data_IF_734740007016
#
_entry.id   IF_734740007016
#
_cell.length_a   1.000
_cell.length_b   1.000
_cell.length_c   1.000
_cell.angle_alpha   90.00
_cell.angle_beta   90.00
_cell.angle_gamma   90.00
#
_symmetry.space_group_name_H-M   'P 1'
#
loop_
_entity.id
_entity.type
_entity.pdbx_description
1 polymer ?
#
# COMPACT_ATOMS: atom_id res chain seq x y z
N UNK A 1 51.33 32.33 -63.14
CA UNK A 1 51.11 31.36 -62.10
C UNK A 1 49.84 31.91 -61.26
N UNK A 2 48.47 31.54 -61.38
CA UNK A 2 48.06 32.15 -60.40
C UNK A 2 47.55 31.01 -59.41
N UNK A 3 48.05 31.15 -58.38
CA UNK A 3 47.52 29.63 -57.28
C UNK A 3 45.73 30.15 -56.15
N UNK A 4 44.98 29.67 -56.88
CA UNK A 4 43.55 29.43 -56.19
C UNK A 4 43.84 28.88 -54.38
N UNK A 5 43.23 29.34 -53.33
CA UNK A 5 43.11 29.06 -52.22
C UNK A 5 41.55 28.64 -52.01
N UNK A 6 41.59 27.31 -52.02
CA UNK A 6 40.03 26.67 -51.72
C UNK A 6 40.08 26.77 -50.13
N UNK A 7 38.90 27.55 -49.60
CA UNK A 7 38.44 27.69 -48.28
C UNK A 7 37.61 26.61 -48.22
N UNK A 8 37.93 25.70 -47.44
CA UNK A 8 36.99 24.76 -46.92
C UNK A 8 35.71 24.96 -45.55
N UNK A 9 34.66 25.52 -45.86
CA UNK A 9 33.86 25.93 -44.77
C UNK A 9 33.71 24.09 -43.98
N UNK A 10 33.83 23.90 -42.67
CA UNK A 10 33.00 23.15 -42.37
C UNK A 10 32.29 23.53 -41.47
N UNK A 11 30.65 22.75 -41.85
CA UNK A 11 29.63 22.84 -41.10
C UNK A 11 29.91 21.98 -39.77
N UNK A 12 29.31 22.67 -38.49
CA UNK A 12 29.35 21.68 -37.07
C UNK A 12 28.14 21.29 -36.86
N UNK A 13 27.40 20.28 -37.71
CA UNK A 13 26.08 20.01 -37.01
C UNK A 13 25.78 19.81 -35.56
N UNK A 14 25.32 20.54 -34.10
CA UNK A 14 24.63 20.67 -33.07
C UNK A 14 23.86 19.81 -33.21
N UNK A 15 23.40 18.40 -33.08
CA UNK A 15 22.85 17.71 -32.14
C UNK A 15 22.10 17.90 -30.92
N UNK A 16 21.38 18.56 -31.17
CA UNK A 16 20.00 19.11 -29.55
C UNK A 16 19.76 17.25 -29.08
N UNK A 17 20.12 16.74 -28.28
CA UNK A 17 20.02 15.46 -27.53
C UNK A 17 18.48 16.48 -26.27
N UNK A 18 17.66 15.95 -27.26
CA UNK A 18 16.45 16.56 -26.34
C UNK A 18 16.27 15.18 -25.14
N UNK A 19 16.19 16.38 -23.71
CA UNK A 19 15.92 16.11 -22.57
C UNK A 19 14.71 15.37 -22.62
N UNK A 20 13.99 14.24 -22.73
CA UNK A 20 12.84 14.27 -22.46
C UNK A 20 12.83 14.09 -20.49
N UNK A 21 12.00 15.18 -20.22
CA UNK A 21 11.84 15.05 -19.03
C UNK A 21 10.67 14.12 -18.76
N UNK A 22 10.96 12.93 -18.15
CA UNK A 22 9.77 12.16 -17.55
C UNK A 22 8.91 13.68 -16.44
N UNK A 23 7.90 13.02 -16.88
CA UNK A 23 7.11 13.63 -15.33
C UNK A 23 7.41 12.57 -14.22
N UNK A 24 7.89 13.11 -13.11
CA UNK A 24 8.14 13.09 -11.87
C UNK A 24 6.67 13.47 -10.74
N UNK A 25 5.68 11.94 -11.01
CA UNK A 25 5.07 11.72 -9.91
C UNK A 25 5.37 12.19 -8.85
N UNK A 26 4.63 13.63 -8.03
CA UNK A 26 5.24 13.34 -6.61
C UNK A 26 4.39 12.70 -5.71
N UNK A 27 4.88 12.04 -4.98
CA UNK A 27 4.73 11.23 -4.08
C UNK A 27 3.59 11.33 -3.25
N UNK A 28 2.47 10.33 -3.31
CA UNK A 28 1.33 10.16 -2.65
C UNK A 28 1.41 9.79 -1.35
N UNK A 29 1.32 10.58 -0.11
CA UNK A 29 1.13 9.95 1.12
C UNK A 29 -0.59 10.02 1.46
N UNK A 30 -0.24 9.23 1.91
CA UNK A 30 -1.81 8.13 2.73
C UNK A 30 -1.75 8.37 4.18
N UNK A 31 -2.57 9.36 4.53
CA UNK A 31 -2.78 8.77 6.37
C UNK A 31 -3.19 7.28 6.66
N UNK A 32 -2.61 6.99 7.68
CA UNK A 32 -3.93 5.22 8.18
C UNK A 32 -4.20 5.12 9.71
N UNK A 33 -4.85 5.18 9.75
CA UNK A 33 -5.29 5.03 11.47
C UNK A 33 -5.98 3.79 11.54
N UNK A 34 -5.19 2.90 12.53
CA UNK A 34 -5.03 1.58 13.14
C UNK A 34 -6.08 1.93 14.04
N UNK A 35 -7.04 1.20 14.21
CA UNK A 35 -8.24 1.69 15.32
C UNK A 35 -8.85 -0.27 16.06
N UNK A 36 -9.12 0.31 17.07
CA UNK A 36 -10.28 -0.86 17.78
C UNK A 36 -11.19 -0.20 18.55
N UNK A 37 -11.79 -0.96 19.28
CA UNK A 37 -13.25 -0.34 20.12
C UNK A 37 -12.15 -0.82 21.52
N UNK A 38 -11.33 -1.13 22.05
CA UNK A 38 -10.52 -1.58 23.52
C UNK A 38 -10.62 -3.21 23.30
N UNK A 39 -9.53 -3.59 24.29
CA UNK A 39 -9.39 -4.60 25.05
C UNK A 39 -10.82 -5.39 25.54
N UNK A 40 -11.84 -4.90 25.72
CA UNK A 40 -12.98 -5.07 26.07
C UNK A 40 -14.47 -5.66 25.40
N UNK A 41 -13.75 -5.05 23.86
CA UNK A 41 -14.76 -5.78 22.68
C UNK A 41 -14.78 -7.45 21.89
N UNK A 42 -15.76 -7.47 22.21
CA UNK A 42 -15.73 -8.70 21.28
C UNK A 42 -15.26 -9.28 20.15
N UNK A 43 -13.87 -9.59 19.95
CA UNK A 43 -13.31 -9.45 17.98
C UNK A 43 -14.73 -10.79 17.53
N UNK A 44 -15.15 -10.40 16.11
CA UNK A 44 -15.09 -11.06 15.09
C UNK A 44 -14.26 -12.06 14.61
N UNK A 45 -14.49 -13.03 14.29
CA UNK A 45 -14.04 -14.44 13.99
C UNK A 45 -14.31 -14.20 12.29
N UNK A 46 -15.15 -13.38 11.50
CA UNK A 46 -15.46 -14.19 10.22
C UNK A 46 -15.52 -12.99 9.15
N UNK A 47 -14.89 -11.87 9.57
CA UNK A 47 -14.90 -10.67 8.78
C UNK A 47 -13.87 -10.66 7.59
N UNK A 48 -13.56 -11.29 7.34
CA UNK A 48 -12.21 -11.72 6.51
C UNK A 48 -12.80 -10.99 4.81
N UNK A 49 -11.64 -10.20 4.08
CA UNK A 49 -11.93 -9.81 2.97
C UNK A 49 -12.29 -10.91 1.85
N UNK A 50 -13.15 -10.67 0.99
CA UNK A 50 -13.95 -11.73 0.13
C UNK A 50 -14.83 -12.61 0.50
N UNK A 51 -15.05 -12.83 1.62
CA UNK A 51 -15.98 -14.00 2.67
C UNK A 51 -17.67 -13.66 2.65
N UNK A 52 -18.61 -14.11 2.53
CA UNK A 52 -19.83 -14.07 3.33
C UNK A 52 -20.02 -12.76 4.44
N UNK A 53 -18.97 -12.83 5.17
CA UNK A 53 -18.57 -12.73 6.70
C UNK A 53 -18.36 -10.73 6.32
N UNK A 54 -17.84 -10.66 5.09
CA UNK A 54 -17.39 -9.11 5.42
C UNK A 54 -18.35 -8.21 4.46
N UNK A 55 -19.48 -8.80 4.57
CA UNK A 55 -20.53 -7.76 4.18
C UNK A 55 -21.28 -7.49 5.60
N UNK A 56 -20.77 -7.69 6.38
CA UNK A 56 -21.38 -7.57 8.39
C UNK A 56 -20.24 -6.56 8.64
N UNK A 57 -19.58 -5.75 8.03
CA UNK A 57 -18.06 -4.90 8.20
C UNK A 57 -18.80 -3.95 9.61
N UNK A 58 -19.87 -3.52 9.49
CA UNK A 58 -20.74 -2.80 10.46
C UNK A 58 -20.51 -3.50 11.94
N UNK A 59 -19.83 -4.38 12.20
CA UNK A 59 -20.16 -5.21 13.66
C UNK A 59 -18.19 -5.19 13.66
N UNK A 60 -17.46 -5.06 12.91
CA UNK A 60 -16.10 -4.98 13.18
C UNK A 60 -15.64 -4.36 14.06
N UNK A 61 -14.70 -4.76 15.55
CA UNK A 61 -14.74 -4.04 16.63
C UNK A 61 -12.96 -3.53 16.27
N UNK A 62 -12.78 -3.29 15.57
CA UNK A 62 -11.54 -2.93 14.87
C UNK A 62 -11.51 -2.67 13.22
N UNK A 63 -10.03 -2.10 12.68
CA UNK A 63 -10.41 -1.57 11.55
C UNK A 63 -8.85 -0.83 11.43
N UNK A 64 -8.72 -0.74 9.65
CA UNK A 64 -7.92 0.17 8.97
C UNK A 64 -8.66 0.96 8.28
N UNK A 65 -8.17 2.48 8.46
CA UNK A 65 -8.79 3.56 8.17
C UNK A 65 -7.69 4.30 7.30
N UNK A 66 -8.08 4.61 6.04
CA UNK A 66 -6.97 5.28 5.21
C UNK A 66 -7.90 6.97 4.59
N UNK A 67 -7.14 8.15 4.56
CA UNK A 67 -7.38 9.24 4.70
C UNK A 67 -7.80 9.10 3.05
N UNK A 68 -7.45 8.88 1.89
CA UNK A 68 -7.43 8.81 0.95
C UNK A 68 -7.56 7.04 0.11
N UNK A 69 -8.61 6.61 -0.06
CA UNK A 69 -9.25 5.27 -0.85
C UNK A 69 -8.55 4.57 -2.10
N UNK A 70 -7.64 5.76 -2.58
CA UNK A 70 -6.68 5.39 -3.73
C UNK A 70 -5.84 6.11 -4.21
N UNK A 71 -4.40 6.34 -4.88
CA UNK A 71 -3.42 6.82 -5.15
C UNK A 71 -3.17 7.19 -7.00
N UNK A 72 -2.20 7.30 -7.72
CA UNK A 72 -2.04 7.05 -8.78
C UNK A 72 -0.55 6.08 -8.60
N UNK A 73 -0.58 5.55 -9.82
CA UNK A 73 0.55 4.59 -9.54
C UNK A 73 2.32 5.24 -9.73
N UNK A 74 3.23 4.46 -8.67
CA UNK A 74 4.16 5.14 -8.21
C UNK A 74 4.48 5.56 -6.71
N UNK A 75 5.36 6.03 -6.76
CA UNK A 75 5.87 6.59 -5.24
C UNK A 75 4.48 6.49 -3.72
N UNK A 76 4.52 5.41 -3.61
CA UNK A 76 3.00 6.23 -2.19
C UNK A 76 3.65 5.84 -0.84
N UNK A 77 3.54 6.48 -0.17
CA UNK A 77 4.06 6.93 1.55
C UNK A 77 2.67 6.78 2.38
N UNK A 78 2.90 5.26 2.84
CA UNK A 78 2.11 5.01 3.79
C UNK A 78 2.25 5.67 5.30
N UNK A 79 1.68 6.85 5.65
CA UNK A 79 2.01 7.33 7.50
C UNK A 79 0.93 6.61 8.22
N UNK A 80 1.34 5.41 9.25
CA UNK A 80 0.71 4.83 10.13
C UNK A 80 0.78 5.03 11.51
N UNK A 81 -0.56 4.80 12.09
CA UNK A 81 -0.83 5.33 13.55
C UNK A 81 -1.68 4.00 14.12
N UNK A 82 -0.82 3.86 15.11
CA UNK A 82 -2.01 2.95 16.02
C UNK A 82 -2.93 4.08 16.84
N UNK A 83 -3.77 3.77 16.78
CA UNK A 83 -4.87 4.72 17.52
C UNK A 83 -5.30 3.94 18.34
N UNK A 84 -5.03 2.73 18.69
CA UNK A 84 -5.65 1.91 20.12
C UNK A 84 -5.00 2.57 21.40
N UNK A 85 -5.23 2.17 22.15
CA UNK A 85 -5.22 2.67 23.65
C UNK A 85 -4.18 1.49 24.76
N UNK A 86 -4.44 0.20 23.72
CA UNK A 86 -4.22 -0.93 24.99
C UNK A 86 -3.78 -2.59 23.50
N UNK A 87 -4.37 -1.88 22.51
CA UNK A 87 -3.52 -3.52 21.83
C UNK A 87 -2.49 -3.20 20.23
N UNK A 88 -1.67 -4.12 20.31
CA UNK A 88 -0.66 -3.59 19.27
C UNK A 88 -1.37 -3.99 17.79
N UNK A 89 -0.90 -3.28 16.89
CA UNK A 89 -1.34 -3.39 15.55
C UNK A 89 -0.32 -2.87 14.03
N UNK A 90 -0.40 -3.91 13.68
CA UNK A 90 0.29 -3.70 11.97
C UNK A 90 -0.54 -3.10 11.13
N UNK A 91 0.65 -2.77 9.85
CA UNK A 91 -0.21 -2.97 8.73
C UNK A 91 0.46 -3.43 7.32
N UNK A 92 0.48 -4.47 7.07
CA UNK A 92 0.72 -4.71 5.89
C UNK A 92 0.18 -4.65 4.40
N UNK A 93 0.63 -4.67 3.67
CA UNK A 93 0.00 -4.14 2.01
C UNK A 93 0.20 -5.26 1.18
N UNK A 94 -1.06 -5.86 1.00
CA UNK A 94 -1.38 -7.02 0.06
C UNK A 94 -1.72 -6.85 -1.13
N UNK A 95 -1.15 -6.88 -2.32
CA UNK A 95 -1.28 -7.18 -3.84
C UNK A 95 -2.57 -7.91 -4.15
N UNK A 96 -3.65 -7.65 -4.44
CA UNK A 96 -4.60 -8.68 -5.01
C UNK A 96 -4.68 -9.42 -6.31
N UNK A 97 -4.10 -10.31 -6.26
CA UNK A 97 -3.66 -10.76 -7.79
C UNK A 97 -5.59 -11.26 -8.53
N UNK A 98 -6.16 -11.67 -7.75
CA UNK A 98 -7.28 -11.67 -7.66
C UNK A 98 -8.59 -10.82 -6.84
N UNK A 99 -9.38 -10.02 -6.61
CA UNK A 99 -10.13 -9.14 -6.00
C UNK A 99 -11.41 -9.62 -5.66
N UNK A 100 -11.21 -11.16 -6.12
CA UNK A 100 -12.74 -11.78 -5.72
C UNK A 100 -12.33 -13.14 -5.17
N UNK A 101 -11.34 -13.27 -4.43
CA UNK A 101 -10.84 -14.42 -4.21
C UNK A 101 -10.49 -13.86 -2.10
N UNK A 102 -10.19 -14.08 -1.47
CA UNK A 102 -10.13 -14.42 0.24
C UNK A 102 -8.35 -14.63 -0.18
N UNK A 103 -7.36 -13.90 1.15
CA UNK A 103 -6.33 -14.26 1.14
C UNK A 103 -6.24 -15.42 2.04
N UNK A 104 -5.35 -16.32 1.51
CA UNK A 104 -4.72 -17.02 2.19
C UNK A 104 -4.74 -17.30 3.55
N UNK A 105 -5.39 -17.83 4.51
CA UNK A 105 -5.22 -17.42 5.90
C UNK A 105 -5.40 -19.25 6.55
N UNK A 106 -4.49 -19.06 7.69
CA UNK A 106 -4.09 -19.77 8.40
C UNK A 106 -4.69 -20.29 9.86
N UNK A 107 -6.12 -21.12 9.63
CA UNK A 107 -6.77 -20.58 11.26
C UNK A 107 -6.27 -21.40 12.12
N UNK A 108 -5.12 -21.90 12.01
CA UNK A 108 -4.32 -22.83 13.08
C UNK A 108 -3.61 -21.40 14.02
N UNK A 109 -3.12 -20.49 13.04
CA UNK A 109 -2.41 -19.33 13.67
C UNK A 109 -3.07 -18.21 13.86
N UNK A 110 -4.32 -18.42 13.24
CA UNK A 110 -5.45 -17.25 13.09
C UNK A 110 -4.58 -16.14 12.37
N UNK A 111 -4.13 -16.20 11.59
CA UNK A 111 -3.33 -15.41 10.99
C UNK A 111 -3.30 -15.75 9.22
N UNK A 112 -2.83 -14.64 8.24
CA UNK A 112 -2.86 -14.81 6.39
C UNK A 112 -1.42 -15.06 6.54
N UNK A 113 -1.54 -16.19 5.32
CA UNK A 113 0.33 -17.02 5.03
C UNK A 113 0.09 -15.28 4.03
N UNK A 114 1.35 -14.48 4.54
CA UNK A 114 1.64 -13.61 3.94
C UNK A 114 2.84 -13.83 3.16
N UNK A 115 3.64 -15.01 3.11
CA UNK A 115 4.31 -15.50 1.86
C UNK A 115 3.63 -15.95 0.53
N UNK A 116 2.14 -16.39 0.38
CA UNK A 116 0.85 -16.23 -0.67
C UNK A 116 0.42 -15.79 -0.82
N UNK A 117 0.33 -14.34 0.49
CA UNK A 117 -0.70 -13.37 0.30
C UNK A 117 -0.21 -12.22 -0.80
N UNK A 118 0.90 -12.38 -0.88
CA UNK A 118 1.39 -11.15 -2.05
C UNK A 118 2.12 -10.46 -1.38
N UNK A 119 2.11 -10.01 -0.17
CA UNK A 119 3.18 -8.85 0.71
C UNK A 119 4.06 -8.23 -0.28
N UNK A 120 3.79 -6.90 -0.03
CA UNK A 120 4.42 -5.76 -0.52
C UNK A 120 5.57 -5.17 0.49
N UNK A 121 5.24 -5.44 2.05
CA UNK A 121 5.65 -4.28 2.83
C UNK A 121 4.98 -3.81 3.95
N UNK A 122 6.09 -3.70 4.89
CA UNK A 122 4.58 -3.35 6.37
C UNK A 122 5.16 -2.75 7.10
N UNK A 123 4.40 -1.80 8.13
CA UNK A 123 4.57 -1.42 8.94
C UNK A 123 4.48 -2.37 10.09
N UNK A 124 5.88 -2.87 11.19
CA UNK A 124 5.61 -4.22 12.08
C UNK A 124 5.14 -3.49 13.16
N UNK A 125 4.60 -4.35 14.16
CA UNK A 125 4.11 -4.37 15.27
C UNK A 125 4.31 -3.16 15.91
N UNK A 126 3.16 -1.77 15.80
CA UNK A 126 3.35 -0.63 16.69
C UNK A 126 2.44 -0.89 17.62
N UNK A 127 2.87 -0.18 18.91
CA UNK A 127 2.57 -0.04 20.12
C UNK A 127 0.96 0.90 20.39
N UNK A 128 0.41 1.15 21.23
CA UNK A 128 -0.50 1.53 20.86
C UNK A 128 -0.33 3.08 21.55
N UNK A 129 -0.66 3.96 20.58
CA UNK A 129 0.07 5.51 20.64
C UNK A 129 1.23 5.69 19.58
N UNK A 130 1.88 4.78 19.32
CA UNK A 130 3.25 4.76 17.95
C UNK A 130 2.59 4.91 16.45
N UNK A 131 3.60 5.52 16.04
CA UNK A 131 3.67 5.33 14.46
C UNK A 131 4.92 5.12 13.81
N UNK A 132 5.05 4.46 12.65
CA UNK A 132 5.67 4.22 11.73
C UNK A 132 5.65 5.00 9.93
N UNK A 133 6.43 4.48 9.11
CA UNK A 133 6.13 4.58 8.21
C UNK A 133 6.60 4.03 7.25
N UNK A 134 5.83 3.41 5.78
CA UNK A 134 6.15 2.81 4.60
C UNK A 134 6.29 3.56 3.34
N UNK A 135 7.47 3.58 2.44
CA UNK A 135 7.39 3.85 1.61
C UNK A 135 7.68 2.85 -0.21
N UNK A 136 6.43 2.69 -0.89
CA UNK A 136 6.36 1.87 -1.95
C UNK A 136 6.64 2.49 -3.16
N UNK A 137 6.83 1.48 -3.86
CA UNK A 137 6.28 1.71 -5.90
C UNK A 137 5.95 1.18 -6.18
N UNK A 138 4.10 1.13 -6.18
CA UNK A 138 3.27 0.52 -5.97
C UNK A 138 2.95 0.81 -7.56
N UNK A 139 2.50 -0.60 -8.47
CA UNK A 139 2.15 -0.53 -9.48
C UNK A 139 0.29 0.06 -9.59
N UNK A 140 -0.27 -0.11 -10.68
CA UNK A 140 -1.85 -0.28 -11.09
C UNK A 140 -2.68 -1.58 -10.19
N UNK A 141 -3.26 -1.40 -9.77
CA UNK A 141 -3.88 -2.56 -9.21
C UNK A 141 -4.90 -2.36 -7.90
N UNK A 142 -5.58 -3.66 -7.30
CA UNK A 142 -6.24 -3.46 -6.29
C UNK A 142 -5.11 -4.10 -5.01
N UNK A 143 -5.55 -3.44 -4.04
CA UNK A 143 -4.28 -3.57 -2.73
C UNK A 143 -5.29 -4.31 -1.28
N UNK A 144 -4.79 -4.66 -0.64
CA UNK A 144 -5.51 -5.17 0.74
C UNK A 144 -4.73 -4.30 1.78
N UNK A 145 -5.01 -3.35 2.94
CA UNK A 145 -4.06 -3.02 4.02
C UNK A 145 -4.77 -3.94 5.47
N UNK A 146 -3.89 -4.58 5.80
CA UNK A 146 -4.44 -5.52 6.79
C UNK A 146 -3.41 -5.40 8.04
N UNK A 147 -4.41 -5.84 9.04
CA UNK A 147 -3.31 -6.15 10.34
C UNK A 147 -3.67 -7.44 10.66
N UNK A 148 -2.23 -8.00 10.77
CA UNK A 148 -1.93 -9.29 10.82
C UNK A 148 -1.68 -10.17 12.14
N UNK A 149 -1.67 -9.32 13.56
CA UNK A 149 -1.87 -10.09 14.34
C UNK A 149 -2.81 -10.73 14.75
N UNK A 150 -2.51 -11.96 14.87
CA UNK A 150 -3.32 -12.88 15.45
C UNK A 150 -4.95 -12.94 15.65
N UNK A 151 -5.83 -12.90 14.84
CA UNK A 151 -6.91 -13.01 14.69
C UNK A 151 -8.24 -11.08 14.34
N UNK A 152 -6.98 -10.53 14.38
CA UNK A 152 -7.06 -9.32 13.91
C UNK A 152 -8.12 -9.25 12.44
N UNK A 153 -7.56 -10.14 11.28
CA UNK A 153 -7.96 -9.66 9.94
C UNK A 153 -9.05 -10.49 9.88
N UNK A 154 -9.68 -11.68 10.59
CA UNK A 154 -10.63 -12.17 10.69
C UNK A 154 -11.84 -11.47 11.61
N UNK A 155 -11.54 -10.84 12.58
CA UNK A 155 -11.92 -9.20 12.86
C UNK A 155 -12.59 -8.16 12.39
N UNK A 156 -12.34 -8.37 11.21
CA UNK A 156 -12.35 -7.13 9.94
C UNK A 156 -10.78 -6.12 10.33
N UNK A 157 -10.29 -6.35 10.07
CA UNK A 157 -9.00 -5.43 10.75
C UNK A 157 -8.34 -5.09 8.89
N UNK A 158 -8.92 -4.47 8.36
CA UNK A 158 -8.53 -4.85 6.38
C UNK A 158 -9.11 -3.66 5.65
N UNK A 159 -9.03 -2.77 5.12
CA UNK A 159 -9.72 -2.06 3.96
C UNK A 159 -8.56 -2.28 2.48
N UNK A 160 -9.58 -1.89 1.42
CA UNK A 160 -9.18 -2.02 0.33
C UNK A 160 -8.38 -0.40 -0.11
N UNK A 161 -7.48 -0.82 -1.02
CA UNK A 161 -6.94 0.49 -1.66
C UNK A 161 -6.44 0.12 -3.37
N UNK A 162 -6.76 1.06 -4.09
CA UNK A 162 -6.48 1.40 -5.29
C UNK A 162 -5.38 2.02 -5.65
N UNK A 163 -4.67 1.20 -6.74
CA UNK A 163 -3.61 2.06 -7.47
C UNK A 163 -4.31 2.21 -8.79
N UNK A 164 -4.32 3.47 -9.11
CA UNK A 164 -4.85 4.22 -11.08
C UNK A 164 -3.50 4.09 -11.31
N UNK A 165 -3.96 3.95 -12.87
CA UNK A 165 -3.26 4.28 -13.84
C UNK A 165 -2.80 5.71 -13.78
#
# INVERSE_FOLDING_TARGET
>A
MKTLFQTTIAIAAFALAGLTAGAAFAATVVDVSLWDKGAGATMGTDLMYATPGAKNMAAATMGVKVSVPSAPAGVVTFHVTNDSKDTIHEMIVMYLADPSQPLPYVAADSKVDEDKAGDKGEVSELDPGASGSLTLVLKPGRYLLICNVPGHYAAGMWTEFEVTK
#
